data_IF_797739987810
#
_entry.id   IF_797739987810
#
_cell.length_a   1.000
_cell.length_b   1.000
_cell.length_c   1.000
_cell.angle_alpha   90.00
_cell.angle_beta   90.00
_cell.angle_gamma   90.00
#
_symmetry.space_group_name_H-M   'P 1'
#
loop_
_entity.id
_entity.type
_entity.pdbx_description
1 polymer ?
#
# COMPACT_ATOMS: atom_id res chain seq x y z
N UNK A 1 -16.38 -25.90 15.66
CA UNK A 1 -16.69 -24.83 16.31
C UNK A 1 -18.13 -24.23 15.21
N UNK A 2 -18.98 -23.76 15.74
CA UNK A 2 -20.11 -22.84 15.24
C UNK A 2 -20.43 -21.17 15.12
N UNK A 3 -20.31 -21.17 14.26
CA UNK A 3 -20.63 -19.50 13.67
C UNK A 3 -21.17 -18.36 15.25
N UNK A 4 -22.85 -19.22 15.24
CA UNK A 4 -23.32 -18.73 16.76
C UNK A 4 -22.71 -18.57 18.21
N UNK A 5 -22.00 -19.97 18.22
CA UNK A 5 -20.68 -19.97 19.52
C UNK A 5 -19.95 -19.03 19.66
N UNK A 6 -19.31 -18.31 18.14
CA UNK A 6 -18.43 -17.01 18.77
C UNK A 6 -18.86 -15.97 18.62
N UNK A 7 -19.70 -15.98 17.49
CA UNK A 7 -20.78 -14.51 18.02
C UNK A 7 -20.91 -14.21 19.40
N UNK A 8 -21.57 -15.36 20.12
CA UNK A 8 -21.89 -14.93 21.42
C UNK A 8 -20.94 -15.03 22.62
N UNK A 9 -19.56 -14.82 22.00
CA UNK A 9 -18.49 -14.62 23.28
C UNK A 9 -19.09 -13.24 23.51
N UNK A 10 -18.61 -12.81 24.38
CA UNK A 10 -19.15 -11.62 25.20
C UNK A 10 -18.05 -10.45 25.12
N UNK A 11 -18.20 -9.20 24.69
CA UNK A 11 -17.55 -8.41 24.56
C UNK A 11 -16.65 -7.89 23.01
N UNK A 12 -16.96 -9.28 22.27
CA UNK A 12 -16.09 -9.48 21.06
C UNK A 12 -16.61 -9.08 20.23
N UNK A 13 -16.10 -8.33 19.17
CA UNK A 13 -16.65 -8.14 17.65
C UNK A 13 -15.94 -9.06 16.77
N UNK A 14 -16.74 -9.39 15.29
CA UNK A 14 -16.27 -9.99 14.48
C UNK A 14 -16.49 -9.58 12.73
N UNK A 15 -15.27 -9.47 11.77
CA UNK A 15 -15.37 -9.54 10.69
C UNK A 15 -15.56 -10.40 10.07
N UNK A 16 -16.49 -10.86 9.79
CA UNK A 16 -16.88 -12.33 8.65
C UNK A 16 -16.41 -12.33 7.29
N UNK A 17 -15.72 -12.49 6.56
CA UNK A 17 -15.83 -12.82 5.01
C UNK A 17 -16.43 -14.68 4.76
N UNK A 18 -17.77 -14.33 4.58
CA UNK A 18 -18.65 -15.39 3.73
C UNK A 18 -18.15 -15.27 2.27
N UNK A 19 -17.84 -16.66 1.51
CA UNK A 19 -17.10 -16.75 0.63
C UNK A 19 -16.79 -18.32 -0.29
N UNK A 20 -16.51 -18.48 -1.69
CA UNK A 20 -15.98 -19.95 -1.49
C UNK A 20 -14.55 -20.47 -1.03
N UNK A 21 -14.43 -21.66 -0.98
CA UNK A 21 -13.09 -22.05 -0.64
C UNK A 21 -12.11 -22.01 -1.72
N UNK A 22 -10.54 -21.60 -1.45
CA UNK A 22 -10.13 -20.52 -1.85
C UNK A 22 -10.07 -19.85 -3.06
N UNK A 23 -10.95 -18.98 -2.76
CA UNK A 23 -11.45 -18.01 -3.83
C UNK A 23 -10.12 -16.83 -3.63
N UNK A 24 -9.88 -16.21 -4.84
CA UNK A 24 -8.84 -15.25 -5.01
C UNK A 24 -9.40 -14.32 -5.46
N UNK A 25 -8.59 -12.84 -5.44
CA UNK A 25 -8.99 -11.94 -5.74
C UNK A 25 -8.84 -10.50 -5.12
N UNK A 26 -9.19 -9.70 -5.70
CA UNK A 26 -8.73 -8.37 -5.02
C UNK A 26 -9.49 -8.28 -3.13
N UNK A 27 -10.74 -8.31 -3.58
CA UNK A 27 -11.33 -8.77 -2.06
C UNK A 27 -10.31 -9.70 -1.10
N UNK A 28 -10.23 -10.72 -1.61
CA UNK A 28 -9.14 -12.15 -0.73
C UNK A 28 -8.40 -11.32 -0.31
N UNK A 29 -7.24 -10.39 -1.19
CA UNK A 29 -6.34 -9.30 -1.10
C UNK A 29 -6.65 -8.82 0.05
N UNK A 30 -7.38 -7.60 -0.41
CA UNK A 30 -8.03 -6.96 1.53
C UNK A 30 -8.22 -7.42 2.11
N UNK A 31 -9.18 -8.29 2.75
CA UNK A 31 -9.34 -8.84 3.59
C UNK A 31 -8.17 -9.58 4.45
N UNK A 32 -6.91 -10.18 3.74
CA UNK A 32 -5.84 -10.44 4.04
C UNK A 32 -5.03 -9.31 4.82
N UNK A 33 -5.03 -8.52 4.17
CA UNK A 33 -4.79 -6.90 4.88
C UNK A 33 -5.29 -6.85 6.38
N UNK A 34 -6.87 -6.67 6.13
CA UNK A 34 -7.36 -6.43 7.62
C UNK A 34 -6.88 -7.86 8.46
N UNK A 35 -7.18 -8.59 8.30
CA UNK A 35 -6.57 -9.88 9.38
C UNK A 35 -4.95 -9.43 9.74
N UNK A 36 -3.79 -9.01 9.14
CA UNK A 36 -2.81 -8.65 9.36
C UNK A 36 -3.06 -7.49 10.75
N UNK A 37 -3.92 -6.74 10.24
CA UNK A 37 -4.00 -5.60 11.33
C UNK A 37 -5.38 -5.60 12.53
N UNK A 38 -5.58 -6.75 12.18
CA UNK A 38 -6.57 -7.42 13.35
C UNK A 38 -6.06 -7.73 14.50
N UNK A 39 -5.05 -7.98 14.20
CA UNK A 39 -4.01 -8.57 15.88
C UNK A 39 -3.56 -7.41 16.51
N UNK A 40 -3.61 -6.48 16.31
CA UNK A 40 -3.10 -5.36 17.28
C UNK A 40 -4.78 -4.21 17.98
N UNK A 41 -5.61 -5.23 17.63
CA UNK A 41 -7.28 -4.64 18.19
C UNK A 41 -7.55 -5.43 19.30
N UNK A 42 -7.88 -5.10 20.26
CA UNK A 42 -8.49 -5.55 21.20
C UNK A 42 -9.60 -6.01 21.02
N UNK A 43 -10.20 -7.01 21.62
CA UNK A 43 -11.16 -7.64 21.32
C UNK A 43 -12.26 -7.39 19.75
N UNK A 44 -11.36 -8.05 19.29
CA UNK A 44 -11.70 -7.74 17.41
C UNK A 44 -11.43 -9.09 17.08
N UNK A 45 -12.44 -9.80 16.23
CA UNK A 45 -11.53 -10.95 15.24
C UNK A 45 -11.87 -10.81 13.86
N UNK A 46 -11.40 -11.18 13.17
CA UNK A 46 -11.42 -11.03 11.21
C UNK A 46 -11.30 -13.35 11.47
N UNK A 47 -12.78 -13.83 11.03
CA UNK A 47 -12.92 -14.57 10.59
C UNK A 47 -13.45 -14.89 9.06
N UNK A 48 -13.35 -16.25 8.33
CA UNK A 48 -13.72 -16.79 6.96
C UNK A 48 -14.40 -18.12 7.54
N UNK A 49 -16.01 -17.99 6.52
CA UNK A 49 -16.82 -19.06 6.56
C UNK A 49 -16.97 -19.44 4.91
N UNK A 50 -15.71 -20.46 4.73
CA UNK A 50 -16.22 -21.21 3.06
C UNK A 50 -16.96 -21.65 3.03
N UNK A 51 -17.98 -21.61 1.88
CA UNK A 51 -19.47 -22.05 1.61
C UNK A 51 -19.28 -23.04 0.66
N UNK A 52 -18.86 -24.38 1.01
CA UNK A 52 -19.20 -25.29 -0.39
C UNK A 52 -20.14 -26.14 -0.56
N UNK A 53 -20.67 -25.93 -1.97
CA UNK A 53 -21.68 -26.95 -2.54
C UNK A 53 -21.60 -28.01 -3.40
N UNK A 54 -20.37 -28.51 -3.23
CA UNK A 54 -19.95 -29.08 -4.00
C UNK A 54 -19.37 -30.39 -3.04
N UNK A 55 -19.77 -31.78 -3.52
CA UNK A 55 -19.94 -33.00 -2.67
C UNK A 55 -20.71 -32.66 -1.17
N UNK A 56 -19.82 -32.59 -0.48
CA UNK A 56 -20.35 -32.40 1.07
C UNK A 56 -20.64 -30.57 1.00
N UNK A 57 -21.86 -30.97 1.21
CA UNK A 57 -22.39 -29.11 1.58
C UNK A 57 -22.23 -28.77 3.10
N UNK A 58 -21.74 -27.38 2.62
CA UNK A 58 -20.51 -27.19 4.23
C UNK A 58 -21.34 -25.19 4.21
N UNK A 59 -21.51 -25.14 5.18
CA UNK A 59 -21.93 -24.08 5.52
C UNK A 59 -22.62 -23.25 4.23
N UNK A 60 -23.69 -24.18 3.51
CA UNK A 60 -25.08 -23.46 3.21
C UNK A 60 -26.13 -22.73 3.68
N UNK A 61 -26.04 -23.23 4.85
CA UNK A 61 -27.27 -22.99 5.76
C UNK A 61 -26.80 -21.10 6.12
N UNK A 62 -25.54 -20.85 6.50
CA UNK A 62 -25.00 -18.93 6.43
C UNK A 62 -25.37 -18.79 5.38
N UNK A 63 -25.44 -19.35 4.20
CA UNK A 63 -25.57 -18.60 2.82
C UNK A 63 -26.58 -18.37 2.97
N UNK A 64 -28.24 -19.40 3.28
CA UNK A 64 -29.46 -19.25 3.11
C UNK A 64 -29.86 -17.78 4.26
N UNK A 65 -28.75 -17.96 5.75
CA UNK A 65 -29.94 -16.75 6.35
C UNK A 65 -29.36 -15.57 5.83
N UNK A 66 -27.99 -15.26 4.99
CA UNK A 66 -27.48 -13.76 4.50
C UNK A 66 -28.42 -13.95 3.38
N UNK A 67 -29.06 -14.67 2.84
CA UNK A 67 -29.78 -14.45 1.32
C UNK A 67 -29.00 -13.82 0.67
N UNK A 68 -27.46 -14.72 0.60
CA UNK A 68 -26.68 -14.92 -0.31
C UNK A 68 -26.30 -15.21 -1.59
N UNK A 69 -26.40 -14.80 -3.16
CA UNK A 69 -25.75 -15.82 -3.87
C UNK A 69 -24.11 -16.11 -4.35
N UNK A 70 -23.92 -16.81 -4.95
CA UNK A 70 -22.59 -16.98 -5.47
C UNK A 70 -22.24 -15.42 -5.83
N UNK A 71 -22.95 -14.69 -6.71
CA UNK A 71 -22.75 -13.19 -6.91
C UNK A 71 -22.20 -12.34 -6.07
N UNK A 72 -22.94 -12.87 -4.85
CA UNK A 72 -22.43 -12.04 -3.88
C UNK A 72 -21.21 -12.27 -2.92
N UNK A 73 -20.46 -13.19 -3.12
CA UNK A 73 -19.25 -13.56 -2.90
C UNK A 73 -18.05 -12.88 -3.03
N UNK A 74 -17.08 -12.55 -2.74
CA UNK A 74 -17.07 -12.73 -1.03
C UNK A 74 -18.04 -11.78 -0.63
N UNK A 75 -18.52 -12.17 0.45
CA UNK A 75 -19.32 -10.81 1.63
C UNK A 75 -19.06 -10.62 2.52
N UNK A 76 -19.20 -9.61 3.12
CA UNK A 76 -18.51 -9.06 4.42
C UNK A 76 -19.49 -8.69 5.53
N UNK A 77 -19.30 -9.15 6.90
CA UNK A 77 -20.44 -8.38 7.85
C UNK A 77 -19.54 -8.50 8.95
N UNK A 78 -20.01 -7.06 9.50
CA UNK A 78 -19.50 -6.62 10.88
C UNK A 78 -20.75 -7.28 12.02
N UNK A 79 -20.11 -7.56 12.79
CA UNK A 79 -20.84 -8.35 14.11
C UNK A 79 -20.45 -7.83 15.13
N UNK A 80 -21.04 -6.87 15.95
CA UNK A 80 -20.84 -6.17 16.83
C UNK A 80 -20.97 -6.99 18.36
N UNK A 81 -21.08 -6.84 19.70
CA UNK A 81 -20.92 -7.43 20.85
C UNK A 81 -22.99 -7.56 21.10
N UNK A 82 -23.33 -8.91 21.10
CA UNK A 82 -24.54 -9.11 21.01
C UNK A 82 -25.31 -9.02 19.86
N UNK A 83 -24.52 -8.71 18.78
CA UNK A 83 -25.53 -8.89 17.46
C UNK A 83 -25.00 -10.10 16.70
N UNK A 84 -26.95 -10.73 15.94
CA UNK A 84 -26.51 -11.91 15.38
C UNK A 84 -26.96 -11.76 13.83
N UNK A 85 -26.96 -10.45 13.45
CA UNK A 85 -27.85 -9.80 11.83
C UNK A 85 -26.41 -9.07 11.43
N UNK A 86 -25.19 -9.09 11.71
CA UNK A 86 -24.05 -8.05 11.33
C UNK A 86 -24.64 -7.41 10.68
N UNK A 87 -23.48 -6.56 10.38
CA UNK A 87 -23.74 -5.33 9.56
C UNK A 87 -23.03 -5.60 7.87
N UNK A 88 -23.65 -5.60 6.90
CA UNK A 88 -23.31 -5.98 5.57
C UNK A 88 -21.90 -4.78 4.80
N UNK A 89 -20.93 -4.68 4.42
CA UNK A 89 -19.88 -3.99 3.99
C UNK A 89 -20.32 -3.98 2.47
N UNK A 90 -20.50 -2.46 1.90
CA UNK A 90 -20.98 -2.24 0.63
C UNK A 90 -20.28 -1.31 -0.20
N UNK A 91 -19.13 -0.85 0.44
CA UNK A 91 -17.97 0.32 -1.01
C UNK A 91 -17.46 -0.86 -1.20
N UNK A 92 -16.70 -0.07 -2.21
CA UNK A 92 -15.24 -0.39 -2.68
C UNK A 92 -14.41 -1.34 -2.36
N UNK A 93 -13.47 -2.30 -2.73
CA UNK A 93 -12.87 -3.52 -2.43
C UNK A 93 -11.50 -3.12 -1.76
N UNK A 94 -11.28 -2.21 -1.39
CA UNK A 94 -10.03 -1.46 -0.77
C UNK A 94 -10.21 -1.22 0.66
N UNK A 95 -9.09 -1.90 1.57
CA UNK A 95 -8.63 -1.92 2.76
C UNK A 95 -9.02 -1.00 3.03
N UNK A 96 -8.23 0.67 2.76
CA UNK A 96 -8.54 1.61 3.27
C UNK A 96 -10.14 2.01 3.75
N UNK A 97 -10.72 1.48 2.68
CA UNK A 97 -12.40 1.70 2.67
C UNK A 97 -13.29 1.18 3.88
N UNK A 98 -12.77 -0.46 4.06
CA UNK A 98 -12.79 -1.19 4.84
C UNK A 98 -12.39 -1.10 6.68
N UNK A 99 -11.18 0.02 6.53
CA UNK A 99 -10.61 0.31 8.14
C UNK A 99 -11.34 1.54 8.20
N UNK A 100 -12.04 2.66 7.20
CA UNK A 100 -12.30 3.53 7.73
C UNK A 100 -14.07 3.20 8.06
N UNK A 101 -14.65 2.56 7.54
CA UNK A 101 -15.90 1.81 7.91
C UNK A 101 -15.99 1.27 9.04
N UNK A 102 -14.79 0.13 9.68
CA UNK A 102 -14.81 -0.21 10.66
C UNK A 102 -14.39 0.80 11.97
N UNK A 103 -13.77 1.85 11.95
CA UNK A 103 -13.36 2.64 12.94
C UNK A 103 -14.74 3.55 13.25
N UNK A 104 -15.66 4.35 11.99
CA UNK A 104 -16.88 4.74 12.08
C UNK A 104 -17.89 3.60 12.98
N UNK A 105 -17.76 1.94 13.52
CA UNK A 105 -18.65 1.00 14.05
C UNK A 105 -17.54 1.43 15.79
N UNK A 106 -16.58 1.93 15.53
CA UNK A 106 -16.12 1.58 17.06
C UNK A 106 -15.07 0.59 17.28
N UNK A 107 -14.80 -0.05 16.10
CA UNK A 107 -13.25 -0.73 15.85
C UNK A 107 -12.19 -0.07 15.67
N UNK A 108 -11.50 0.04 16.63
CA UNK A 108 -10.43 0.78 16.62
C UNK A 108 -8.64 0.24 15.99
N UNK A 109 -9.07 0.22 14.28
CA UNK A 109 -8.14 -0.64 13.49
C UNK A 109 -6.96 0.32 13.12
N UNK A 110 -5.53 -0.20 13.14
CA UNK A 110 -4.34 0.61 12.48
C UNK A 110 -5.00 1.21 11.58
N UNK A 111 -4.25 2.09 11.10
CA UNK A 111 -3.91 2.56 9.68
C UNK A 111 -3.27 1.32 8.76
N UNK A 112 -3.40 1.33 7.21
CA UNK A 112 -2.74 0.98 6.35
C UNK A 112 -1.15 1.80 5.86
N UNK A 113 -1.20 2.94 5.99
CA UNK A 113 -0.49 3.71 5.48
C UNK A 113 0.23 4.82 6.33
N UNK A 114 -1.06 5.95 6.37
CA UNK A 114 -0.07 7.19 7.62
C UNK A 114 -1.66 7.21 8.24
N UNK A 115 -1.74 8.00 9.35
CA UNK A 115 -2.81 8.16 10.28
C UNK A 115 -3.06 9.66 9.90
N UNK A 116 -4.18 9.62 8.80
CA UNK A 116 -4.74 10.97 8.23
C UNK A 116 -5.06 12.00 9.19
N UNK A 117 -5.90 12.11 9.94
CA UNK A 117 -5.03 12.95 11.07
C UNK A 117 -4.33 13.68 12.30
N UNK A 118 -3.14 12.67 11.91
CA UNK A 118 -1.86 13.06 12.23
C UNK A 118 -0.98 13.70 11.28
N UNK A 119 -1.53 13.29 9.67
CA UNK A 119 -0.70 13.80 8.46
C UNK A 119 -0.95 15.17 8.45
N UNK A 120 -2.33 15.41 8.84
CA UNK A 120 -3.25 16.83 8.64
C UNK A 120 -2.11 17.75 10.12
N UNK A 121 -1.78 17.24 10.97
CA UNK A 121 -1.13 18.33 11.77
C UNK A 121 0.19 18.39 11.82
N UNK A 122 0.89 17.48 10.69
CA UNK A 122 2.38 16.95 10.00
C UNK A 122 2.11 18.56 9.15
N UNK A 123 1.26 19.11 8.20
CA UNK A 123 0.93 19.77 7.32
C UNK A 123 0.69 20.80 8.00
N UNK A 124 0.03 21.10 8.80
CA UNK A 124 -0.12 22.08 9.84
C UNK A 124 1.62 22.46 10.46
N UNK A 125 2.13 21.51 10.96
CA UNK A 125 3.04 21.96 11.76
C UNK A 125 4.83 21.91 10.41
N UNK A 126 4.64 21.43 9.58
CA UNK A 126 6.01 21.71 7.94
C UNK A 126 5.62 23.16 8.06
N UNK A 127 4.12 24.13 8.04
CA UNK A 127 3.93 25.26 7.78
C UNK A 127 4.27 25.78 8.75
N UNK A 128 4.35 25.70 9.81
CA UNK A 128 4.41 26.89 11.22
C UNK A 128 5.44 25.68 11.95
N UNK A 129 6.40 25.69 12.29
CA UNK A 129 6.90 24.61 13.43
C UNK A 129 6.87 25.19 14.57
N UNK A 130 5.92 24.51 15.35
CA UNK A 130 5.72 24.70 16.99
C UNK A 130 5.79 23.51 17.77
N UNK A 131 5.85 23.95 19.25
CA UNK A 131 5.55 23.23 20.29
C UNK A 131 3.82 22.48 20.29
N UNK A 132 2.87 23.59 19.96
CA UNK A 132 1.47 23.69 20.29
C UNK A 132 1.13 22.37 19.19
N UNK A 133 1.84 22.16 17.85
CA UNK A 133 1.70 21.12 17.07
C UNK A 133 1.83 19.31 17.29
N UNK A 134 2.76 19.86 18.22
CA UNK A 134 3.35 18.16 18.88
C UNK A 134 2.39 18.19 20.21
N UNK A 135 1.89 18.86 20.97
CA UNK A 135 1.20 18.69 22.30
C UNK A 135 -0.31 17.96 21.03
N UNK A 136 -0.66 18.57 20.26
CA UNK A 136 -1.94 18.44 19.35
C UNK A 136 -1.68 16.94 18.61
N UNK A 137 -0.16 16.43 18.21
CA UNK A 137 -0.12 15.40 17.83
C UNK A 137 -0.25 14.04 18.67
N UNK A 138 0.51 14.88 20.11
CA UNK A 138 0.27 14.02 21.48
C UNK A 138 -0.81 13.72 21.96
N UNK A 139 -2.18 14.18 21.75
CA UNK A 139 -3.42 14.18 22.23
C UNK A 139 -4.12 12.77 21.04
N UNK A 140 -3.61 13.30 19.95
CA UNK A 140 -4.38 12.24 18.90
C UNK A 140 -3.45 10.70 19.07
N UNK A 141 -2.18 10.59 19.90
CA UNK A 141 -1.72 9.91 19.77
C UNK A 141 -2.20 8.81 20.80
N UNK A 142 -2.63 9.74 21.87
CA UNK A 142 -3.88 8.74 22.84
C UNK A 142 -5.10 8.23 22.40
N UNK A 143 -5.91 8.87 21.18
CA UNK A 143 -6.15 7.74 20.33
C UNK A 143 -6.21 6.53 19.84
N UNK A 144 -5.00 6.55 19.22
CA UNK A 144 -4.18 5.39 18.56
C UNK A 144 -3.42 4.59 19.20
N UNK A 145 -3.62 4.23 20.47
CA UNK A 145 -2.73 3.57 21.04
C UNK A 145 -2.53 2.37 20.29
N UNK A 146 -3.83 1.77 19.81
CA UNK A 146 -3.45 0.53 18.59
C UNK A 146 -2.46 0.14 17.13
N UNK A 147 -2.22 1.90 17.17
CA UNK A 147 -1.23 1.82 15.93
C UNK A 147 0.25 2.73 16.19
N UNK A 148 1.12 1.55 16.42
CA UNK A 148 2.16 1.83 16.31
C UNK A 148 3.32 3.02 15.45
N UNK A 149 2.87 3.66 14.80
CA UNK A 149 2.98 4.83 14.03
C UNK A 149 2.84 6.10 14.71
N UNK A 150 1.92 5.95 15.49
CA UNK A 150 0.94 7.18 16.39
C UNK A 150 2.22 7.82 17.08
N UNK A 151 3.17 7.31 18.02
CA UNK A 151 3.96 7.96 18.78
C UNK A 151 5.21 7.99 17.82
N UNK A 152 5.52 7.16 16.43
CA UNK A 152 6.55 8.29 16.04
C UNK A 152 6.63 9.78 15.21
N UNK A 153 5.03 9.93 15.29
CA UNK A 153 4.91 11.09 14.49
C UNK A 153 5.01 12.22 15.74
N UNK A 154 5.21 12.12 16.43
CA UNK A 154 5.72 13.11 17.86
C UNK A 154 7.29 13.02 17.59
N UNK A 155 7.71 11.71 17.92
CA UNK A 155 9.06 12.00 17.75
C UNK A 155 9.87 12.42 16.66
N UNK A 156 9.11 12.62 15.50
CA UNK A 156 9.54 13.19 14.25
C UNK A 156 9.47 14.53 14.73
N UNK A 157 8.13 14.96 14.79
CA UNK A 157 8.43 16.65 15.27
C UNK A 157 9.08 16.95 15.99
N UNK A 158 9.37 15.89 17.08
CA UNK A 158 10.29 16.92 18.34
C UNK A 158 12.01 16.98 17.85
N UNK A 159 12.40 15.78 16.51
CA UNK A 159 13.37 15.53 15.99
C UNK A 159 13.71 16.92 14.90
N UNK A 160 12.73 17.47 14.45
CA UNK A 160 12.39 18.03 13.11
C UNK A 160 12.44 19.70 14.35
N UNK A 161 12.38 19.96 15.16
CA UNK A 161 12.17 21.12 15.87
C UNK A 161 13.81 21.51 16.51
N UNK A 162 14.18 20.54 16.90
CA UNK A 162 15.67 19.84 17.65
C UNK A 162 16.71 20.40 16.54
N UNK A 163 17.18 19.38 15.56
CA UNK A 163 17.66 18.88 14.21
C UNK A 163 17.30 20.36 12.78
N UNK A 164 16.29 20.53 12.95
CA UNK A 164 15.86 21.13 11.41
C UNK A 164 15.09 20.36 10.31
N UNK A 165 14.40 21.41 9.29
CA UNK A 165 13.63 20.88 8.49
C UNK A 165 13.89 19.56 7.87
N UNK A 166 15.75 19.23 7.65
CA UNK A 166 16.14 18.57 6.83
C UNK A 166 16.17 16.64 7.60
N UNK A 167 15.99 17.04 8.70
CA UNK A 167 15.47 15.58 9.59
C UNK A 167 15.45 14.70 8.61
N UNK A 168 13.62 14.83 8.73
CA UNK A 168 13.08 13.53 7.89
C UNK A 168 13.78 12.90 6.68
N UNK A 169 14.20 14.41 5.54
CA UNK A 169 14.84 13.56 4.47
C UNK A 169 15.95 12.87 4.98
N UNK A 170 16.90 13.32 6.05
CA UNK A 170 18.64 12.23 6.08
C UNK A 170 17.86 11.02 7.12
N UNK A 171 16.51 10.89 7.32
CA UNK A 171 16.42 9.68 8.26
C UNK A 171 15.88 8.82 7.64
N UNK A 172 15.07 9.63 6.01
CA UNK A 172 15.08 8.51 5.20
C UNK A 172 15.77 7.68 4.23
N UNK A 173 16.78 8.48 3.97
CA UNK A 173 18.19 7.89 3.88
C UNK A 173 19.05 6.77 4.07
N UNK A 174 18.65 7.18 5.72
CA UNK A 174 19.45 6.33 7.22
C UNK A 174 18.91 4.55 7.03
N UNK A 175 17.73 4.87 6.73
CA UNK A 175 16.37 4.22 6.60
C UNK A 175 16.40 2.96 5.72
N UNK A 176 16.21 3.89 4.71
CA UNK A 176 16.80 3.00 3.04
C UNK A 176 17.88 2.37 3.00
N UNK A 177 18.62 2.49 3.71
CA UNK A 177 20.26 1.77 3.63
C UNK A 177 20.07 0.41 4.23
N UNK A 178 19.68 0.83 5.14
CA UNK A 178 19.53 -0.26 6.39
C UNK A 178 18.17 -1.56 5.75
N UNK A 179 17.24 -1.02 5.03
CA UNK A 179 16.46 -1.85 4.48
C UNK A 179 17.33 -2.54 3.23
N UNK A 180 18.05 -2.29 3.04
CA UNK A 180 18.75 -3.02 1.54
C UNK A 180 20.00 -3.49 2.47
N UNK A 181 20.20 -3.60 3.42
CA UNK A 181 20.67 -4.75 4.60
C UNK A 181 19.77 -6.08 4.43
N UNK A 182 20.07 -7.02 5.19
CA UNK A 182 20.15 -8.22 5.96
C UNK A 182 19.23 -7.66 7.16
N UNK A 183 17.72 -7.58 7.28
CA UNK A 183 17.05 -6.53 8.53
C UNK A 183 16.08 -8.34 8.94
N UNK A 184 15.96 -8.53 10.12
CA UNK A 184 14.92 -8.74 10.90
C UNK A 184 13.52 -8.96 10.39
N UNK A 185 12.66 -9.68 10.07
CA UNK A 185 11.12 -9.54 9.22
C UNK A 185 10.41 -8.22 10.08
N UNK A 186 11.01 -8.62 11.61
CA UNK A 186 9.44 -7.40 12.31
C UNK A 186 10.37 -6.43 12.45
N UNK A 187 11.78 -6.02 12.54
CA UNK A 187 12.63 -5.32 11.94
C UNK A 187 12.18 -4.37 10.84
N UNK A 188 12.20 -5.00 10.02
CA UNK A 188 11.92 -4.68 8.51
C UNK A 188 10.03 -4.33 8.48
N UNK A 189 9.33 -4.53 9.11
CA UNK A 189 8.04 -3.95 9.27
C UNK A 189 8.07 -2.49 9.92
N UNK A 190 8.81 -2.90 11.24
CA UNK A 190 8.62 -1.44 12.10
C UNK A 190 9.74 -0.08 11.25
N UNK A 191 11.11 -0.57 10.20
CA UNK A 191 11.03 0.23 9.59
C UNK A 191 10.32 1.00 8.65
N UNK A 192 9.55 0.12 7.68
CA UNK A 192 8.91 0.15 6.99
C UNK A 192 7.67 1.20 7.35
N UNK A 193 7.12 1.07 8.41
CA UNK A 193 6.14 1.72 9.14
C UNK A 193 6.77 3.23 9.32
N UNK A 194 7.82 2.97 10.14
CA UNK A 194 8.68 4.45 9.89
C UNK A 194 8.96 5.37 8.86
N UNK A 195 9.25 4.42 7.75
CA UNK A 195 9.70 5.26 6.29
C UNK A 195 8.34 5.39 5.95
N UNK A 196 6.92 5.22 5.91
CA UNK A 196 5.59 5.30 5.93
C UNK A 196 5.63 7.16 6.62
N UNK A 197 5.55 7.19 7.67
CA UNK A 197 5.75 8.34 8.82
C UNK A 197 6.45 9.27 8.34
N UNK A 198 7.86 9.11 7.96
CA UNK A 198 8.77 9.77 7.59
C UNK A 198 8.34 10.69 6.07
N UNK A 199 8.27 9.80 5.16
CA UNK A 199 7.57 10.68 4.22
C UNK A 199 6.76 11.54 4.35
N UNK A 200 5.65 11.69 4.91
CA UNK A 200 4.95 12.64 5.03
C UNK A 200 5.47 14.11 5.52
N UNK A 201 6.25 14.11 6.32
CA UNK A 201 7.38 14.82 7.01
C UNK A 201 8.30 15.49 5.96
N UNK A 202 8.39 14.92 4.95
CA UNK A 202 9.20 15.49 3.64
C UNK A 202 8.65 15.25 2.50
N UNK A 203 7.02 15.75 2.48
CA UNK A 203 6.42 15.43 1.55
C UNK A 203 7.10 14.90 0.02
N UNK A 204 7.28 13.66 0.52
CA UNK A 204 7.98 13.17 -0.76
C UNK A 204 7.15 11.21 -0.89
N UNK A 205 6.26 12.02 -2.09
CA UNK A 205 5.43 10.88 -2.69
C UNK A 205 6.18 10.00 -3.42
N UNK A 206 5.80 9.10 -3.86
CA UNK A 206 5.77 8.06 -4.92
C UNK A 206 6.00 8.66 -6.00
N UNK A 207 7.35 8.54 -6.88
CA UNK A 207 7.16 9.19 -8.57
C UNK A 207 6.20 8.63 -9.56
N UNK A 208 5.19 7.57 -9.05
CA UNK A 208 4.43 7.37 -10.09
C UNK A 208 3.09 8.29 -9.73
N UNK A 209 2.82 9.28 -9.02
CA UNK A 209 2.35 10.10 -8.38
C UNK A 209 2.42 11.80 -9.04
N UNK A 210 4.19 11.64 -9.24
CA UNK A 210 4.70 12.85 -9.53
C UNK A 210 4.40 13.43 -11.25
N UNK A 211 4.29 14.14 -11.31
CA UNK A 211 3.66 15.21 -13.16
C UNK A 211 5.14 15.50 -13.89
N UNK A 212 5.00 14.70 -14.79
CA UNK A 212 6.47 15.26 -15.71
C UNK A 212 6.40 16.41 -16.17
N UNK A 213 7.34 17.70 -16.60
CA UNK A 213 7.41 18.15 -17.48
C UNK A 213 7.01 17.86 -18.71
N UNK A 214 6.85 18.98 -19.78
CA UNK A 214 6.09 18.50 -21.04
C UNK A 214 7.38 17.83 -21.79
N UNK A 215 6.99 16.71 -22.82
CA UNK A 215 8.11 15.86 -23.21
C UNK A 215 9.23 14.79 -22.04
N UNK A 216 9.31 14.99 -21.13
CA UNK A 216 9.38 14.06 -19.93
C UNK A 216 8.48 12.75 -19.53
N UNK A 217 9.66 11.66 -19.55
CA UNK A 217 8.25 10.66 -18.79
C UNK A 217 8.99 9.94 -17.31
N UNK A 218 7.87 9.65 -16.84
CA UNK A 218 8.71 8.78 -15.68
C UNK A 218 9.24 7.99 -15.86
N UNK A 219 10.50 7.65 -14.54
CA UNK A 219 11.73 6.92 -14.53
C UNK A 219 11.39 5.03 -14.63
N UNK A 220 11.68 4.18 -15.27
CA UNK A 220 11.24 3.08 -14.75
C UNK A 220 11.53 2.89 -13.47
N UNK A 221 10.45 2.03 -13.06
CA UNK A 221 9.92 1.93 -11.67
C UNK A 221 9.57 2.94 -10.75
N UNK A 222 9.12 3.72 -11.42
CA UNK A 222 8.49 4.78 -10.41
C UNK A 222 7.93 4.89 -9.27
N UNK A 223 6.82 3.99 -8.92
CA UNK A 223 6.03 3.82 -8.20
C UNK A 223 7.24 3.41 -6.82
N UNK A 224 8.18 3.17 -7.14
CA UNK A 224 9.51 2.56 -6.11
C UNK A 224 10.44 3.52 -5.79
N UNK A 225 10.57 4.51 -6.61
CA UNK A 225 11.03 5.70 -6.60
C UNK A 225 10.67 6.52 -5.67
N UNK A 226 11.13 7.59 -5.13
CA UNK A 226 10.22 8.54 -3.56
C UNK A 226 11.32 9.77 -4.11
N UNK A 227 10.47 10.83 -4.60
CA UNK A 227 11.09 11.95 -4.93
C UNK A 227 9.96 12.67 -5.58
N UNK A 228 10.09 14.09 -5.69
CA UNK A 228 9.46 15.13 -5.49
C UNK A 228 9.53 16.28 -6.67
N UNK A 229 10.82 16.00 -7.00
CA UNK A 229 10.92 16.63 -8.64
C UNK A 229 11.87 15.84 -9.77
N UNK A 230 11.66 16.82 -10.96
CA UNK A 230 11.76 16.13 -12.27
C UNK A 230 12.90 15.45 -12.36
N UNK A 231 14.16 15.79 -11.95
CA UNK A 231 15.21 14.91 -11.64
C UNK A 231 15.35 13.77 -11.32
N UNK A 232 14.61 13.41 -10.28
CA UNK A 232 14.13 12.40 -9.23
C UNK A 232 13.26 11.12 -9.86
N UNK A 233 12.38 12.14 -10.40
CA UNK A 233 10.81 11.43 -10.93
C UNK A 233 11.45 11.10 -12.43
N UNK A 234 11.72 11.92 -13.13
CA UNK A 234 11.82 11.86 -14.62
C UNK A 234 12.59 11.45 -14.85
N UNK A 235 12.29 10.69 -16.73
CA UNK A 235 13.48 10.87 -18.26
C UNK A 235 13.18 11.59 -19.14
N UNK A 236 14.28 12.38 -19.78
CA UNK A 236 13.80 12.32 -21.01
C UNK A 236 13.16 11.70 -22.10
N UNK A 237 12.74 11.97 -23.10
CA UNK A 237 11.64 10.94 -24.44
C UNK A 237 13.11 10.17 -24.85
N UNK A 238 12.53 8.91 -24.79
CA UNK A 238 13.58 8.11 -25.24
C UNK A 238 12.66 7.46 -26.71
N UNK A 239 13.57 6.98 -27.56
CA UNK A 239 13.17 6.62 -28.92
C UNK A 239 13.52 5.30 -29.06
N UNK A 240 12.80 3.99 -29.50
CA UNK A 240 13.43 3.15 -29.65
C UNK A 240 14.02 2.91 -31.18
N UNK A 241 15.24 2.07 -31.32
CA UNK A 241 15.82 2.28 -32.88
C UNK A 241 16.41 1.15 -32.82
N UNK A 242 15.65 -0.11 -32.87
CA UNK A 242 15.46 -1.21 -33.42
C UNK A 242 14.84 -1.37 -35.23
N UNK A 243 14.09 -0.41 -35.35
CA UNK A 243 13.46 -0.68 -36.61
C UNK A 243 12.85 -1.70 -36.71
N UNK A 244 13.20 -2.38 -38.02
CA UNK A 244 12.74 -4.56 -38.31
C UNK A 244 13.16 -4.97 -37.71
N UNK A 245 14.46 -4.93 -37.25
CA UNK A 245 14.92 -6.09 -36.04
C UNK A 245 14.81 -6.61 -34.96
N UNK A 246 14.87 -7.56 -34.57
CA UNK A 246 13.91 -8.30 -33.66
C UNK A 246 15.20 -9.27 -32.64
N UNK A 247 14.54 -9.41 -31.64
CA UNK A 247 15.60 -10.71 -31.23
C UNK A 247 15.29 -12.18 -31.78
N UNK A 248 15.69 -13.32 -31.30
CA UNK A 248 15.70 -14.39 -31.73
C UNK A 248 14.63 -15.38 -31.34
N UNK A 249 13.74 -14.53 -30.45
CA UNK A 249 12.02 -14.78 -30.26
C UNK A 249 11.25 -14.27 -31.45
N UNK A 250 11.67 -13.22 -31.90
CA UNK A 250 11.15 -12.64 -33.03
C UNK A 250 10.06 -11.04 -31.91
N UNK A 251 10.78 -10.62 -31.04
CA UNK A 251 10.17 -9.38 -30.18
C UNK A 251 10.95 -8.16 -30.59
N UNK A 252 10.29 -7.12 -30.72
CA UNK A 252 10.82 -5.88 -31.10
C UNK A 252 10.60 -5.29 -29.42
N UNK A 253 11.27 -4.12 -29.74
CA UNK A 253 11.16 -3.11 -28.27
C UNK A 253 9.83 -2.94 -27.05
N UNK A 254 8.79 -2.74 -28.14
CA UNK A 254 7.71 -2.69 -27.81
C UNK A 254 7.08 -4.05 -26.75
N UNK A 255 8.21 -5.28 -26.77
CA UNK A 255 7.88 -6.09 -25.56
C UNK A 255 8.81 -5.99 -24.35
N UNK A 256 9.85 -5.41 -24.80
CA UNK A 256 10.75 -4.89 -23.42
C UNK A 256 9.89 -4.15 -22.68
N UNK A 257 9.04 -4.35 -21.17
CA UNK A 257 8.30 -3.20 -20.44
C UNK A 257 8.75 -3.30 -18.93
N UNK A 258 8.09 -2.99 -18.21
CA UNK A 258 8.59 -2.88 -16.66
C UNK A 258 8.05 -4.34 -15.83
N UNK A 259 7.71 -5.38 -16.84
CA UNK A 259 8.01 -6.65 -16.19
C UNK A 259 8.93 -7.34 -16.62
N UNK A 260 9.38 -6.95 -18.21
CA UNK A 260 10.25 -7.90 -18.91
C UNK A 260 11.70 -7.13 -19.11
N UNK A 261 11.92 -5.91 -18.53
CA UNK A 261 13.15 -5.38 -18.29
C UNK A 261 14.70 -6.12 -17.44
N UNK A 262 13.78 -7.03 -16.95
CA UNK A 262 15.17 -7.96 -16.38
C UNK A 262 15.62 -9.23 -17.55
N UNK A 263 15.15 -9.42 -18.45
CA UNK A 263 14.96 -10.37 -19.43
C UNK A 263 16.01 -9.49 -20.67
N UNK A 264 16.68 -8.44 -20.75
CA UNK A 264 16.97 -7.32 -21.63
C UNK A 264 18.49 -8.19 -21.83
N UNK A 265 18.28 -8.62 -22.94
CA UNK A 265 19.70 -8.92 -23.48
C UNK A 265 19.65 -10.44 -23.53
N UNK A 266 19.15 -11.09 -22.86
CA UNK A 266 18.79 -12.77 -22.85
C UNK A 266 18.76 -13.31 -24.63
N UNK A 267 18.03 -12.61 -25.49
CA UNK A 267 17.95 -12.91 -26.95
C UNK A 267 18.65 -12.09 -27.58
N UNK A 268 19.41 -11.13 -27.15
CA UNK A 268 19.59 -10.47 -28.28
C UNK A 268 20.80 -11.41 -29.52
N UNK A 269 20.55 -10.60 -30.77
CA UNK A 269 20.98 -11.31 -31.89
C UNK A 269 22.55 -10.13 -32.27
N UNK A 270 23.13 -11.11 -33.60
CA UNK A 270 24.39 -10.11 -34.25
C UNK A 270 23.35 -8.30 -34.08
N UNK A 271 22.49 -8.69 -34.88
CA UNK A 271 21.42 -7.39 -35.54
C UNK A 271 20.70 -6.80 -34.29
N UNK A 272 19.92 -7.10 -33.43
CA UNK A 272 18.93 -6.40 -32.81
C UNK A 272 20.08 -6.98 -30.97
N UNK A 273 20.48 -5.91 -30.54
CA UNK A 273 20.80 -5.34 -28.99
C UNK A 273 20.06 -4.83 -28.02
N UNK A 274 19.02 -5.40 -27.29
CA UNK A 274 18.06 -4.95 -26.61
C UNK A 274 18.60 -3.66 -25.35
N UNK A 275 19.70 -3.88 -25.32
CA UNK A 275 20.88 -3.00 -24.57
C UNK A 275 21.02 -1.77 -24.97
N UNK A 276 20.86 -1.93 -26.49
CA UNK A 276 21.42 -0.38 -27.12
C UNK A 276 20.00 -0.20 -27.70
N UNK A 277 19.22 -0.77 -27.96
CA UNK A 277 18.45 0.02 -29.08
C UNK A 277 16.63 -0.27 -28.73
N UNK A 278 16.97 -0.57 -27.20
CA UNK A 278 15.33 -0.24 -26.60
C UNK A 278 15.82 0.53 -25.19
N UNK A 279 14.34 1.35 -24.98
CA UNK A 279 14.53 2.54 -24.22
C UNK A 279 14.36 2.03 -22.88
N UNK A 280 13.68 0.80 -22.44
CA UNK A 280 13.29 -0.30 -21.43
C UNK A 280 14.46 -0.77 -21.14
N UNK A 281 15.44 -1.23 -22.21
CA UNK A 281 16.40 -1.80 -21.99
C UNK A 281 17.99 -0.83 -21.48
N UNK A 282 17.90 0.20 -21.31
CA UNK A 282 18.84 1.24 -21.17
C UNK A 282 19.41 1.60 -22.36
N UNK A 283 18.84 1.33 -23.71
CA UNK A 283 19.65 1.71 -25.06
C UNK A 283 18.70 2.74 -25.82
N UNK A 284 18.67 3.02 -27.01
CA UNK A 284 17.76 3.82 -27.43
C UNK A 284 18.11 5.06 -27.60
N UNK A 285 17.95 5.73 -28.08
CA UNK A 285 17.94 7.43 -28.84
C UNK A 285 16.94 8.53 -27.86
N UNK A 286 17.78 9.09 -26.99
CA UNK A 286 17.49 10.35 -25.83
C UNK A 286 17.33 11.27 -26.23
N UNK A 287 16.22 11.63 -26.84
CA UNK A 287 16.08 13.22 -27.14
C UNK A 287 15.85 13.71 -26.45
N UNK A 288 16.82 14.78 -25.96
CA UNK A 288 16.77 16.38 -25.17
C UNK A 288 16.01 17.09 -25.32
N UNK A 289 15.01 17.25 -24.48
CA UNK A 289 14.20 18.89 -24.76
C UNK A 289 14.69 19.74 -25.01
N UNK A 290 15.00 20.52 -26.36
CA UNK A 290 15.54 22.04 -26.24
C UNK A 290 14.62 22.39 -25.26
N UNK A 291 15.87 22.79 -23.93
CA UNK A 291 15.91 24.20 -23.01
C UNK A 291 15.08 25.38 -24.19
N UNK A 292 14.00 26.45 -24.18
CA UNK A 292 13.59 27.30 -24.72
C UNK A 292 14.56 28.31 -24.23
N UNK A 293 15.62 28.60 -24.92
CA UNK A 293 16.27 29.87 -24.71
C UNK A 293 15.75 31.31 -24.53
#
# INVERSE_FOLDING_TARGET
MTMDKMLSVPGQSFLVKIDEPYSRGEKGDMFRMICQLAYAVPNFFAAEVPVQRFNQKENDDVRERFNLTLKDFPAFYLFTDGSTDGVRYTDAAQAANMIKWLRSRGILMPSIDTIDELDEVVNDFLSEPSARHIEKAKELERKYTNDAKAPMYVKIMEKCLAQGASYAADEIARVMKILQGKVHPQKRAELSDKLKVLKVFAKMEACDVFQCPEGYHKKFGAAGIIGSDAQTCCKPPCIDTEGDEHDAQGHHCDYYDERTAPECGDWDTGAFRASRMCCACGGGHVKIPEADA
#
